data_IF_764702456534
#
_entry.id   IF_764702456534
#
_cell.length_a   1.000
_cell.length_b   1.000
_cell.length_c   1.000
_cell.angle_alpha   90.00
_cell.angle_beta   90.00
_cell.angle_gamma   90.00
#
_symmetry.space_group_name_H-M   'P 1'
#
loop_
_entity.id
_entity.type
_entity.pdbx_description
1 polymer ?
#
# COMPACT_ATOMS: atom_id res chain seq x y z
N UNK A 1 12.14 25.81 6.57
CA UNK A 1 12.93 24.57 6.20
C UNK A 1 14.08 24.60 7.47
N UNK A 2 13.91 24.90 8.34
CA UNK A 2 14.73 24.73 9.63
C UNK A 2 14.58 23.27 10.68
N UNK A 3 13.10 23.17 10.28
CA UNK A 3 12.72 21.39 11.57
C UNK A 3 13.60 20.59 11.53
N UNK A 4 13.93 20.47 9.65
CA UNK A 4 14.89 19.23 9.24
C UNK A 4 16.31 19.39 9.59
N UNK A 5 16.63 20.53 9.30
CA UNK A 5 18.18 20.64 9.74
C UNK A 5 18.43 20.65 11.12
N UNK A 6 17.87 21.30 12.00
CA UNK A 6 18.20 21.13 13.53
C UNK A 6 17.53 19.65 13.95
N UNK A 7 16.50 19.07 13.48
CA UNK A 7 16.57 17.42 13.49
C UNK A 7 18.01 16.27 13.06
N UNK A 8 17.98 16.54 11.97
CA UNK A 8 19.18 15.98 11.19
C UNK A 8 20.69 16.27 12.23
N UNK A 9 20.81 17.47 13.02
CA UNK A 9 22.18 17.74 13.51
C UNK A 9 21.83 17.17 15.33
N UNK A 10 20.40 17.13 15.10
CA UNK A 10 20.38 16.20 16.89
C UNK A 10 20.98 14.97 16.17
N UNK A 11 20.40 14.59 15.86
CA UNK A 11 20.63 13.08 14.90
C UNK A 11 21.99 12.53 15.26
N UNK A 12 22.88 13.64 14.14
CA UNK A 12 24.25 13.74 14.08
C UNK A 12 25.11 13.62 15.82
N UNK A 13 24.83 14.84 16.57
CA UNK A 13 25.01 14.58 17.82
C UNK A 13 24.90 13.59 18.98
N UNK A 14 23.93 12.78 18.52
CA UNK A 14 23.06 11.75 18.96
C UNK A 14 24.34 9.97 18.71
N UNK A 15 24.67 10.01 17.27
CA UNK A 15 25.59 9.19 16.73
C UNK A 15 26.78 9.69 16.93
N UNK A 16 27.92 10.89 17.47
CA UNK A 16 29.00 10.87 18.22
C UNK A 16 28.86 10.23 19.69
N UNK A 17 27.63 9.53 20.12
CA UNK A 17 28.32 9.01 21.75
C UNK A 17 28.88 7.76 21.28
N UNK A 18 29.67 7.23 22.40
CA UNK A 18 30.21 5.68 22.26
C UNK A 18 28.62 4.94 21.68
N UNK A 19 29.16 3.79 20.55
CA UNK A 19 28.55 3.11 19.89
C UNK A 19 29.19 1.59 19.87
N UNK A 20 28.97 0.55 21.00
CA UNK A 20 29.63 -0.54 20.81
C UNK A 20 29.71 -1.40 19.56
N UNK A 21 31.12 -1.80 19.32
CA UNK A 21 31.52 -2.89 17.99
C UNK A 21 31.14 -4.14 18.34
N UNK A 22 29.60 -3.99 19.07
CA UNK A 22 28.92 -5.58 19.08
C UNK A 22 27.93 -5.63 17.94
N UNK A 23 26.81 -6.84 18.08
CA UNK A 23 25.77 -6.79 17.04
C UNK A 23 24.64 -6.68 17.56
N UNK A 24 23.75 -5.70 17.33
CA UNK A 24 22.68 -5.15 17.73
C UNK A 24 21.56 -4.23 17.03
N UNK A 25 20.64 -3.96 17.57
CA UNK A 25 19.82 -2.69 16.83
C UNK A 25 19.71 -1.89 18.22
N UNK A 26 19.98 -0.12 17.53
CA UNK A 26 19.81 0.72 18.17
C UNK A 26 18.99 1.90 17.41
N UNK A 27 17.81 2.32 18.27
CA UNK A 27 16.96 3.31 17.35
C UNK A 27 17.16 4.74 18.02
N UNK A 28 16.96 5.69 17.31
CA UNK A 28 17.56 7.38 17.63
C UNK A 28 16.40 7.85 17.49
N UNK A 29 16.02 8.45 18.02
CA UNK A 29 14.65 9.48 18.26
C UNK A 29 15.08 11.01 18.47
N UNK A 30 14.61 11.73 17.28
CA UNK A 30 14.45 13.05 17.25
C UNK A 30 13.24 14.20 17.56
N UNK A 31 12.40 14.75 18.28
CA UNK A 31 11.00 15.46 17.98
C UNK A 31 11.38 16.09 16.87
N UNK A 32 10.51 15.97 16.09
CA UNK A 32 10.46 17.23 14.35
C UNK A 32 9.55 18.09 14.87
N UNK A 33 10.10 19.04 15.12
CA UNK A 33 8.99 20.36 15.04
C UNK A 33 8.06 20.22 13.99
N UNK A 34 6.91 21.03 14.22
CA UNK A 34 5.78 21.19 12.73
C UNK A 34 4.93 22.64 12.86
N UNK A 35 6.41 23.49 12.88
CA UNK A 35 5.97 24.61 13.23
C UNK A 35 6.57 25.12 11.41
N UNK A 36 6.99 24.93 10.73
CA UNK A 36 7.17 24.98 9.41
C UNK A 36 6.09 24.11 8.96
N UNK A 37 6.08 24.45 7.42
CA UNK A 37 5.22 24.02 6.74
C UNK A 37 5.84 22.73 5.65
N UNK A 38 6.41 21.57 6.61
CA UNK A 38 6.95 20.54 6.18
C UNK A 38 6.68 19.65 4.80
N UNK A 39 6.66 19.88 4.13
CA UNK A 39 6.00 18.57 2.72
C UNK A 39 6.84 17.54 2.59
N UNK A 40 6.65 16.39 3.77
CA UNK A 40 7.64 15.24 3.62
C UNK A 40 7.76 14.72 2.16
N UNK A 41 6.68 14.35 1.43
CA UNK A 41 6.68 13.54 0.49
C UNK A 41 7.61 14.60 -1.34
N UNK A 42 7.63 16.30 -0.48
CA UNK A 42 8.82 16.71 -1.84
C UNK A 42 10.09 16.74 -1.12
N UNK A 43 10.43 16.13 0.22
CA UNK A 43 11.65 15.86 1.15
C UNK A 43 12.08 14.73 0.36
N UNK A 44 11.13 13.98 0.57
CA UNK A 44 11.74 12.46 0.15
C UNK A 44 11.93 12.20 -1.47
N UNK A 45 11.77 12.92 -2.30
CA UNK A 45 11.21 13.16 -4.11
C UNK A 45 12.86 13.72 -3.69
N UNK A 46 13.60 14.71 -3.05
CA UNK A 46 14.61 15.22 -3.41
C UNK A 46 16.14 14.48 -3.53
N UNK A 47 15.83 13.25 -2.76
CA UNK A 47 16.95 12.31 -2.48
C UNK A 47 17.09 11.29 -3.51
N UNK A 48 18.36 11.38 -3.66
CA UNK A 48 18.93 10.23 -4.57
C UNK A 48 19.84 8.75 -3.70
N UNK A 49 18.49 8.60 -2.73
CA UNK A 49 18.96 7.23 -2.25
C UNK A 49 17.34 6.48 -1.68
N UNK A 50 17.84 4.92 -2.33
CA UNK A 50 16.66 4.37 -2.56
C UNK A 50 16.89 3.02 -1.68
N UNK A 51 15.94 2.40 -1.06
CA UNK A 51 14.15 2.41 -1.98
C UNK A 51 13.82 3.76 -1.04
N UNK A 52 12.87 4.29 -0.93
CA UNK A 52 11.64 5.51 -0.71
C UNK A 52 10.79 4.87 -0.69
N UNK A 53 9.75 5.52 0.47
CA UNK A 53 8.55 4.84 0.81
C UNK A 53 7.69 6.13 1.78
N UNK A 54 6.78 7.00 0.85
CA UNK A 54 5.71 7.60 1.45
C UNK A 54 4.63 6.75 1.48
N UNK A 55 3.69 7.10 2.56
CA UNK A 55 2.63 6.64 2.96
C UNK A 55 1.75 7.71 4.05
N UNK A 56 0.60 7.73 3.44
CA UNK A 56 -0.75 8.51 4.18
C UNK A 56 -1.48 7.95 4.75
N UNK A 57 -2.27 7.58 6.02
CA UNK A 57 -3.63 7.38 6.12
C UNK A 57 -4.61 8.00 5.61
N UNK A 58 -5.36 7.21 5.35
CA UNK A 58 -6.64 8.11 4.48
C UNK A 58 -7.42 9.05 5.51
N UNK A 59 -7.34 9.02 6.53
CA UNK A 59 -7.74 10.50 7.31
C UNK A 59 -6.77 11.75 7.68
N UNK A 60 -6.02 11.56 6.97
CA UNK A 60 -4.63 12.54 7.06
C UNK A 60 -3.80 12.75 7.96
N UNK A 61 -4.39 11.71 9.39
CA UNK A 61 -3.84 11.63 10.80
C UNK A 61 -2.67 10.96 11.32
N UNK A 62 -2.06 10.13 10.40
CA UNK A 62 -0.71 9.45 10.04
C UNK A 62 -0.05 9.75 8.53
N UNK A 63 1.53 10.18 9.14
CA UNK A 63 1.87 10.27 7.37
C UNK A 63 3.41 9.92 7.90
N UNK A 64 4.07 9.02 6.74
CA UNK A 64 5.59 9.17 6.68
C UNK A 64 6.09 9.13 5.43
N UNK A 65 7.33 8.97 6.20
CA UNK A 65 8.04 9.37 4.83
C UNK A 65 9.41 8.57 5.16
N UNK A 66 9.44 7.41 4.45
CA UNK A 66 11.30 7.07 5.16
C UNK A 66 11.71 6.58 3.68
N UNK A 67 13.19 6.50 4.19
CA UNK A 67 14.47 6.73 3.32
C UNK A 67 15.49 5.52 3.03
N UNK A 68 16.22 4.79 2.43
CA UNK A 68 16.90 4.39 2.44
C UNK A 68 16.89 2.78 3.18
N UNK A 69 17.63 1.68 3.44
CA UNK A 69 16.82 0.66 4.15
C UNK A 69 18.37 0.26 4.68
N UNK A 70 18.08 -0.64 5.77
CA UNK A 70 19.24 -1.06 7.16
C UNK A 70 19.00 -2.38 6.51
N UNK A 71 17.60 -3.03 6.65
CA UNK A 71 17.21 -4.24 5.86
C UNK A 71 16.24 -4.52 5.11
N UNK A 72 16.36 -5.84 4.39
CA UNK A 72 15.68 -5.76 3.01
C UNK A 72 14.28 -7.44 3.25
N UNK A 73 13.05 -6.97 2.79
CA UNK A 73 12.78 -8.53 2.99
C UNK A 73 11.45 -9.04 1.87
N UNK A 74 11.74 -9.73 1.29
CA UNK A 74 11.20 -10.56 0.26
C UNK A 74 10.06 -10.79 0.39
N UNK A 75 9.25 -11.12 1.95
CA UNK A 75 7.71 -11.63 2.30
C UNK A 75 7.17 -10.51 3.33
N UNK A 76 5.78 -10.67 3.76
CA UNK A 76 5.68 -10.28 5.34
C UNK A 76 6.15 -10.99 6.44
N UNK A 77 6.19 -12.34 5.91
CA UNK A 77 6.90 -13.44 6.97
C UNK A 77 8.21 -13.31 7.17
N UNK A 78 8.74 -13.12 6.64
CA UNK A 78 10.41 -12.60 6.97
C UNK A 78 10.96 -11.72 7.58
N UNK A 79 9.69 -10.22 7.01
CA UNK A 79 9.61 -9.26 8.04
C UNK A 79 8.96 -9.36 9.44
N UNK A 80 8.16 -10.14 9.82
CA UNK A 80 7.61 -10.94 10.91
C UNK A 80 8.59 -11.09 11.54
N UNK A 81 9.54 -12.45 11.07
CA UNK A 81 10.17 -12.79 12.03
C UNK A 81 11.54 -11.94 12.42
N UNK A 82 12.11 -11.09 11.76
CA UNK A 82 13.02 -9.84 12.06
C UNK A 82 12.63 -9.85 13.50
N UNK A 83 10.79 -9.03 12.88
CA UNK A 83 10.51 -7.94 14.33
C UNK A 83 10.12 -9.45 15.77
N UNK A 84 9.98 -10.53 15.68
CA UNK A 84 9.84 -11.52 16.77
C UNK A 84 11.34 -11.17 17.59
N UNK A 85 12.19 -11.31 16.53
CA UNK A 85 13.61 -11.57 17.01
C UNK A 85 14.49 -10.37 17.99
N UNK A 86 13.41 -9.07 17.82
CA UNK A 86 13.74 -7.99 18.17
C UNK A 86 12.65 -7.24 19.55
N UNK A 87 11.86 -8.31 20.23
CA UNK A 87 10.77 -8.20 20.99
C UNK A 87 11.23 -7.13 22.30
N UNK A 88 12.52 -6.57 22.12
CA UNK A 88 12.64 -5.57 23.08
C UNK A 88 12.29 -4.29 22.39
N UNK A 89 11.94 -4.03 20.92
CA UNK A 89 11.64 -3.07 20.41
C UNK A 89 10.61 -2.35 20.06
N UNK A 90 9.44 -2.28 20.91
CA UNK A 90 7.62 -2.40 20.52
C UNK A 90 7.74 -1.70 19.27
N UNK A 91 8.63 -0.35 19.27
CA UNK A 91 7.82 0.38 18.18
C UNK A 91 8.24 0.47 16.83
N UNK A 92 8.97 -0.76 16.79
CA UNK A 92 9.93 -0.84 15.15
C UNK A 92 9.13 -1.48 14.34
N UNK A 93 8.89 -0.48 13.33
CA UNK A 93 8.20 -0.65 12.28
C UNK A 93 9.17 -0.91 10.64
N UNK A 94 8.26 -2.01 9.90
CA UNK A 94 8.55 -2.53 8.20
C UNK A 94 8.02 -1.58 7.72
N UNK A 95 8.07 -1.14 6.65
CA UNK A 95 7.21 -0.21 5.83
C UNK A 95 7.58 -0.89 4.25
N UNK A 96 6.45 -0.79 3.28
CA UNK A 96 6.77 -1.02 1.71
C UNK A 96 5.59 -1.68 1.41
N UNK A 97 5.37 -2.60 0.25
CA UNK A 97 4.45 -3.30 -0.55
C UNK A 97 4.64 -4.90 -0.60
N UNK A 98 3.26 -5.60 -0.28
CA UNK A 98 2.85 -6.86 -0.86
C UNK A 98 2.45 -6.81 -2.02
N UNK A 99 2.72 -7.89 -2.43
CA UNK A 99 2.44 -7.84 -3.72
C UNK A 99 0.72 -8.86 -4.13
N UNK A 100 0.32 -9.02 -5.36
CA UNK A 100 -0.86 -9.82 -5.42
C UNK A 100 -0.56 -10.86 -4.66
N UNK A 101 0.36 -11.50 -5.36
CA UNK A 101 0.54 -12.79 -4.70
C UNK A 101 1.77 -12.63 -3.11
N UNK A 102 0.93 -12.85 -1.95
CA UNK A 102 0.88 -12.37 -0.92
C UNK A 102 2.11 -13.02 -0.09
N UNK A 103 2.74 -14.17 -1.01
CA UNK A 103 4.22 -14.61 -0.60
C UNK A 103 5.15 -13.91 -0.45
N UNK A 104 4.90 -12.66 -2.13
CA UNK A 104 6.18 -11.74 -2.31
C UNK A 104 5.97 -10.47 -1.56
N UNK A 105 6.88 -9.80 -1.51
CA UNK A 105 7.29 -8.40 -1.25
C UNK A 105 7.96 -7.62 -1.31
N UNK A 106 7.72 -6.26 -1.60
CA UNK A 106 9.25 -5.38 -1.40
C UNK A 106 9.04 -4.37 0.16
N UNK A 107 9.63 -5.58 1.35
CA UNK A 107 9.55 -4.37 2.50
C UNK A 107 10.93 -4.06 3.30
N UNK A 108 11.25 -3.06 4.03
CA UNK A 108 11.97 -2.98 4.21
C UNK A 108 12.31 -1.76 5.74
N UNK A 109 12.69 -2.06 6.83
CA UNK A 109 13.21 -1.85 8.12
C UNK A 109 14.09 -0.23 7.35
N UNK A 110 13.73 1.06 7.24
CA UNK A 110 14.24 1.74 6.82
C UNK A 110 15.83 2.86 7.68
N UNK A 111 16.58 3.12 6.93
CA UNK A 111 17.61 3.96 7.41
C UNK A 111 17.00 5.44 8.04
N UNK A 112 16.41 6.10 7.96
CA UNK A 112 15.66 6.99 7.97
C UNK A 112 14.06 7.35 7.73
N UNK A 113 13.55 7.29 8.88
CA UNK A 113 11.92 7.42 8.98
C UNK A 113 11.63 8.83 9.82
N UNK A 114 11.05 9.52 9.01
CA UNK A 114 10.23 10.76 9.37
C UNK A 114 8.71 10.33 9.01
N UNK A 115 8.21 10.21 10.50
CA UNK A 115 6.79 10.15 10.85
C UNK A 115 5.92 11.36 11.76
N UNK A 116 4.33 11.37 11.47
CA UNK A 116 3.61 12.62 11.74
C UNK A 116 2.73 11.61 12.27
N UNK A 117 2.28 11.53 13.59
CA UNK A 117 0.98 11.43 13.71
C UNK A 117 0.20 12.28 14.89
N UNK A 118 -0.96 12.73 14.16
CA UNK A 118 -1.70 14.02 14.95
C UNK A 118 -0.99 15.44 14.26
N UNK A 119 -0.79 15.70 15.65
CA UNK A 119 0.12 17.45 15.74
C UNK A 119 1.82 16.45 16.32
N UNK A 120 2.34 15.31 16.60
CA UNK A 120 3.38 15.18 16.60
C UNK A 120 4.00 14.80 15.75
N UNK A 121 5.05 15.28 15.12
CA UNK A 121 5.84 14.29 14.50
C UNK A 121 7.49 14.33 15.19
N UNK A 122 8.39 13.03 14.66
CA UNK A 122 9.39 12.40 15.07
C UNK A 122 10.12 12.08 13.64
N UNK A 123 11.34 12.62 13.73
CA UNK A 123 12.67 11.74 12.86
C UNK A 123 13.17 10.59 13.55
N UNK A 124 13.14 9.14 12.91
CA UNK A 124 13.56 8.46 13.52
C UNK A 124 14.70 7.69 12.74
N UNK A 125 16.14 7.57 13.28
CA UNK A 125 17.21 6.34 12.71
C UNK A 125 17.28 5.24 13.11
N UNK A 126 17.09 3.90 12.69
CA UNK A 126 17.84 2.72 12.64
C UNK A 126 19.05 2.80 12.50
N UNK A 127 19.97 2.04 13.59
CA UNK A 127 20.78 1.55 13.08
C UNK A 127 20.86 -0.10 13.79
N UNK A 128 21.34 -1.21 12.72
CA UNK A 128 21.10 -2.48 13.09
C UNK A 128 22.15 -3.14 12.40
N UNK A 129 23.24 -4.19 13.28
CA UNK A 129 24.23 -5.01 12.52
C UNK A 129 24.06 -6.22 13.10
N UNK A 130 24.15 -7.42 12.53
CA UNK A 130 24.49 -8.68 13.35
C UNK A 130 25.99 -8.81 13.45
N UNK A 131 26.83 -7.61 13.05
CA UNK A 131 28.60 -8.01 13.53
C UNK A 131 28.78 -6.41 14.76
N UNK A 132 28.22 -5.57 13.78
CA UNK A 132 29.11 -4.22 14.42
C UNK A 132 28.25 -2.95 14.05
N UNK A 133 27.67 -2.58 15.96
CA UNK A 133 26.64 -1.20 15.48
C UNK A 133 27.51 -0.07 15.02
N UNK A 134 28.94 -0.34 15.43
CA UNK A 134 29.54 0.78 15.31
C UNK A 134 30.08 1.26 13.89
N UNK A 135 30.40 0.19 12.85
CA UNK A 135 30.31 0.30 11.54
C UNK A 135 28.70 1.18 11.08
N UNK A 136 27.68 -0.08 11.63
CA UNK A 136 26.49 0.30 10.95
C UNK A 136 26.33 2.10 11.09
N UNK A 137 26.72 2.69 12.72
CA UNK A 137 26.75 4.20 12.22
C UNK A 137 27.37 4.96 12.11
N UNK A 138 28.50 4.23 11.76
CA UNK A 138 29.68 4.89 10.09
C UNK A 138 28.78 4.93 9.23
N UNK A 139 28.47 3.78 8.47
CA UNK A 139 27.77 3.68 7.55
C UNK A 139 26.31 5.06 7.44
N UNK A 140 25.70 5.01 8.45
CA UNK A 140 24.34 6.51 9.09
C UNK A 140 24.91 7.88 8.74
N UNK A 141 26.27 7.93 9.62
CA UNK A 141 26.87 9.33 8.97
C UNK A 141 27.13 9.61 7.99
N UNK A 142 27.54 8.35 7.29
CA UNK A 142 28.04 8.51 5.62
C UNK A 142 26.61 8.81 5.23
N UNK A 143 25.77 8.15 5.25
CA UNK A 143 24.21 8.45 4.46
C UNK A 143 23.94 9.80 5.40
N UNK A 144 23.34 10.23 6.29
CA UNK A 144 23.19 12.00 7.02
C UNK A 144 23.98 12.51 6.43
N UNK A 145 24.97 12.46 5.42
CA UNK A 145 25.87 13.63 4.67
C UNK A 145 25.43 13.43 3.71
N UNK A 146 25.36 12.54 3.17
CA UNK A 146 24.61 12.28 1.76
C UNK A 146 23.30 13.00 1.08
N UNK A 147 22.32 13.10 2.04
CA UNK A 147 21.10 13.48 2.16
C UNK A 147 21.10 15.14 1.79
N UNK A 148 20.13 15.57 0.40
CA UNK A 148 19.57 16.53 -0.51
C UNK A 148 19.15 17.57 0.74
N UNK A 149 18.80 18.58 0.36
CA UNK A 149 18.26 19.66 0.97
C UNK A 149 16.71 20.15 -0.33
N UNK A 150 15.71 20.22 0.63
CA UNK A 150 14.64 19.67 -0.21
C UNK A 150 14.08 20.94 -1.75
N UNK A 151 13.54 20.28 -2.63
CA UNK A 151 13.42 20.88 -3.74
C UNK A 151 11.71 20.76 -3.93
N UNK A 152 11.63 21.73 -4.20
CA UNK A 152 9.93 21.74 -5.08
C UNK A 152 9.59 20.36 -5.80
N UNK A 153 8.57 19.90 -5.74
CA UNK A 153 8.35 18.70 -6.73
C UNK A 153 7.47 19.86 -7.76
N UNK A 154 7.70 19.25 -9.03
CA UNK A 154 8.50 19.99 -10.46
C UNK A 154 6.65 19.67 -10.95
N UNK A 155 6.05 20.36 -11.59
CA UNK A 155 4.65 20.64 -12.50
C UNK A 155 4.66 19.47 -13.42
N UNK A 156 3.86 18.26 -13.27
CA UNK A 156 3.19 17.24 -14.47
C UNK A 156 3.26 17.77 -15.65
N UNK A 157 4.29 17.98 -16.67
CA UNK A 157 3.95 18.23 -17.90
C UNK A 157 4.61 16.86 -18.69
N UNK A 158 3.40 16.55 -19.08
CA UNK A 158 3.81 15.01 -19.96
C UNK A 158 2.85 15.31 -21.01
N UNK A 159 3.31 14.59 -22.20
CA UNK A 159 2.81 14.76 -23.60
C UNK A 159 2.81 13.27 -23.65
N UNK A 160 1.86 12.72 -24.30
CA UNK A 160 1.23 11.47 -24.15
C UNK A 160 1.69 10.72 -26.03
N UNK A 161 2.69 9.73 -25.72
CA UNK A 161 3.22 9.31 -27.21
C UNK A 161 2.60 7.77 -27.60
N UNK A 162 2.18 7.47 -26.56
CA UNK A 162 1.05 5.72 -27.03
C UNK A 162 0.96 5.44 -25.22
N UNK A 163 -0.28 4.71 -26.30
CA UNK A 163 -1.45 4.32 -25.40
C UNK A 163 -1.67 2.95 -25.95
N UNK A 164 -1.42 1.82 -24.71
CA UNK A 164 -2.17 0.34 -24.94
C UNK A 164 -2.46 -0.24 -23.96
N UNK A 165 -3.64 -1.13 -24.27
CA UNK A 165 -4.40 -1.97 -22.91
C UNK A 165 -4.02 -3.59 -23.28
N UNK A 166 -4.45 -4.09 -21.88
CA UNK A 166 -3.92 -5.19 -21.91
C UNK A 166 -5.20 -5.78 -20.61
N UNK A 167 -6.00 -6.60 -21.25
CA UNK A 167 -6.09 -7.32 -22.58
C UNK A 167 -6.79 -5.96 -23.56
N UNK A 168 -6.73 -5.52 -24.42
CA UNK A 168 -7.53 -4.39 -25.64
C UNK A 168 -9.33 -4.52 -25.85
N UNK A 169 -9.93 -4.19 -26.39
CA UNK A 169 -11.71 -4.24 -26.21
C UNK A 169 -11.66 -5.62 -26.68
N UNK A 170 -11.02 -5.94 -27.74
CA UNK A 170 -11.93 -7.68 -28.02
C UNK A 170 -11.21 -8.61 -27.39
N UNK A 171 -10.22 -8.29 -26.79
CA UNK A 171 -9.69 -9.48 -25.52
C UNK A 171 -10.67 -9.44 -24.41
N UNK A 172 -10.73 -8.01 -23.77
CA UNK A 172 -11.74 -7.61 -22.90
C UNK A 172 -13.59 -8.29 -23.16
N UNK A 173 -13.87 -7.83 -24.02
CA UNK A 173 -14.90 -9.07 -24.75
C UNK A 173 -14.85 -10.55 -24.43
N UNK A 174 -13.64 -10.85 -25.09
CA UNK A 174 -13.79 -12.45 -24.65
C UNK A 174 -13.59 -13.15 -23.45
N UNK A 175 -13.08 -12.20 -22.85
CA UNK A 175 -12.89 -12.77 -21.35
C UNK A 175 -13.85 -12.33 -20.65
N UNK A 176 -15.04 -11.24 -20.90
CA UNK A 176 -16.31 -11.25 -19.83
C UNK A 176 -17.20 -12.56 -20.40
N UNK A 177 -17.15 -12.95 -21.72
CA UNK A 177 -17.45 -13.92 -22.40
C UNK A 177 -17.07 -15.13 -21.44
N UNK A 178 -16.31 -15.58 -21.72
CA UNK A 178 -15.45 -16.84 -20.89
C UNK A 178 -15.98 -16.89 -19.40
N UNK A 179 -15.63 -15.62 -18.49
CA UNK A 179 -16.26 -15.57 -16.75
C UNK A 179 -17.26 -15.58 -17.27
N UNK A 180 -18.63 -15.03 -17.42
CA UNK A 180 -20.10 -15.34 -17.57
C UNK A 180 -20.62 -16.23 -17.81
N UNK A 181 -19.83 -17.41 -19.09
CA UNK A 181 -20.26 -18.49 -19.32
C UNK A 181 -19.53 -19.54 -18.37
N UNK A 182 -18.52 -19.52 -17.71
CA UNK A 182 -17.94 -20.14 -16.53
C UNK A 182 -18.64 -20.53 -15.30
N UNK A 183 -18.94 -19.10 -15.35
CA UNK A 183 -20.03 -19.24 -14.18
C UNK A 183 -21.48 -19.20 -14.21
N UNK A 184 -22.28 -19.62 -15.66
CA UNK A 184 -23.31 -19.89 -15.50
C UNK A 184 -23.03 -21.41 -15.48
N UNK A 185 -22.15 -22.20 -15.97
CA UNK A 185 -21.75 -23.82 -15.68
C UNK A 185 -21.52 -23.84 -14.72
N UNK A 186 -21.63 -23.18 -13.39
CA UNK A 186 -21.48 -23.22 -11.95
C UNK A 186 -20.27 -23.46 -11.67
N UNK A 187 -19.28 -23.75 -11.87
CA UNK A 187 -18.20 -23.54 -11.97
C UNK A 187 -17.42 -22.57 -11.10
N UNK A 188 -17.80 -21.24 -11.07
CA UNK A 188 -17.68 -20.09 -10.40
C UNK A 188 -18.60 -18.99 -9.99
N UNK A 189 -18.99 -18.74 -8.65
CA UNK A 189 -19.49 -17.74 -8.48
C UNK A 189 -19.68 -16.49 -9.01
N UNK A 190 -18.21 -15.69 -8.88
CA UNK A 190 -17.43 -14.35 -9.32
C UNK A 190 -15.94 -14.18 -9.48
N UNK A 191 -15.88 -14.00 -10.65
CA UNK A 191 -14.18 -13.48 -11.00
C UNK A 191 -14.50 -11.88 -11.24
N UNK A 192 -13.49 -11.44 -10.45
CA UNK A 192 -12.75 -9.85 -11.00
C UNK A 192 -11.46 -10.17 -11.59
N UNK A 193 -11.99 -9.33 -13.35
CA UNK A 193 -11.07 -9.58 -13.98
C UNK A 193 -10.45 -7.49 -14.10
N UNK A 194 -8.67 -7.78 -14.25
CA UNK A 194 -8.34 -6.22 -14.65
C UNK A 194 -7.92 -5.89 -15.86
N UNK A 195 -7.66 -4.80 -16.17
CA UNK A 195 -6.85 -4.37 -17.50
C UNK A 195 -5.60 -3.40 -17.35
N UNK A 196 -4.66 -3.69 -17.39
CA UNK A 196 -3.49 -2.35 -17.58
C UNK A 196 -3.78 -1.47 -18.79
N UNK A 197 -3.56 -0.61 -18.40
CA UNK A 197 -2.96 0.59 -19.50
C UNK A 197 -1.43 0.99 -19.57
N UNK A 198 -1.11 0.98 -20.66
CA UNK A 198 0.30 1.32 -20.73
C UNK A 198 0.67 2.26 -21.31
N UNK A 199 0.40 3.78 -20.68
CA UNK A 199 0.63 5.16 -21.24
C UNK A 199 2.35 5.35 -21.58
N UNK A 200 2.77 5.57 -22.66
CA UNK A 200 4.24 6.13 -23.11
C UNK A 200 4.12 7.46 -23.18
N UNK A 201 4.84 8.32 -22.59
CA UNK A 201 5.54 9.50 -22.64
C UNK A 201 6.50 10.27 -23.35
N UNK A 202 6.96 11.17 -24.00
CA UNK A 202 8.27 11.97 -24.31
C UNK A 202 8.85 12.03 -23.66
N UNK A 203 8.87 11.99 -22.08
CA UNK A 203 10.13 11.95 -21.21
C UNK A 203 9.77 11.19 -19.90
N UNK A 204 10.65 10.89 -19.01
CA UNK A 204 10.24 10.07 -18.11
C UNK A 204 9.31 10.84 -17.26
N UNK A 205 8.20 10.21 -16.44
CA UNK A 205 7.67 10.34 -15.54
C UNK A 205 8.07 10.60 -14.04
N UNK A 206 7.78 12.13 -13.66
CA UNK A 206 8.24 12.32 -12.16
C UNK A 206 7.32 11.40 -11.03
N UNK A 207 7.23 10.46 -10.90
CA UNK A 207 6.50 9.84 -10.05
C UNK A 207 6.06 10.16 -8.56
N UNK A 208 7.13 11.00 -7.93
CA UNK A 208 6.36 11.74 -6.61
C UNK A 208 5.54 13.01 -6.51
N UNK A 209 5.47 14.04 -8.35
CA UNK A 209 4.45 14.71 -8.64
C UNK A 209 3.37 14.04 -9.52
N UNK A 210 3.51 12.75 -9.70
CA UNK A 210 1.73 12.08 -10.05
C UNK A 210 1.42 11.71 -8.32
N UNK A 211 1.77 11.16 -7.64
CA UNK A 211 1.56 11.18 -6.00
C UNK A 211 1.03 12.71 -5.19
N UNK A 212 2.02 13.58 -5.93
CA UNK A 212 1.69 15.05 -5.19
C UNK A 212 0.06 15.74 -6.08
N UNK A 213 -0.35 14.90 -7.05
CA UNK A 213 -1.07 15.54 -8.09
C UNK A 213 -2.01 14.78 -7.61
N UNK A 214 -2.20 13.09 -7.29
CA UNK A 214 -2.93 11.99 -6.66
C UNK A 214 -3.41 13.06 -5.72
N UNK A 215 -2.66 13.26 -4.58
CA UNK A 215 -2.90 13.30 -3.44
C UNK A 215 -3.82 15.25 -3.09
N UNK A 216 -3.81 15.98 -3.77
CA UNK A 216 -4.44 16.92 -4.59
C UNK A 216 -5.97 16.65 -4.35
N UNK A 217 -6.24 15.37 -5.11
CA UNK A 217 -7.68 14.99 -6.23
C UNK A 217 -8.45 13.98 -5.56
N UNK A 218 -7.81 12.99 -5.23
CA UNK A 218 -8.61 11.83 -3.97
C UNK A 218 -8.27 11.84 -2.50
N UNK A 219 -9.16 12.65 -2.31
CA UNK A 219 -9.25 12.89 -1.26
C UNK A 219 -9.73 11.76 -0.18
N UNK A 220 -9.94 11.31 0.97
CA UNK A 220 -10.35 10.40 1.61
C UNK A 220 -9.61 9.38 1.15
N UNK A 221 -8.20 8.92 0.76
CA UNK A 221 -7.36 7.69 0.59
C UNK A 221 -6.18 7.43 0.95
N UNK A 222 -5.92 6.55 0.93
CA UNK A 222 -4.63 6.07 1.32
C UNK A 222 -3.72 6.86 0.29
N UNK A 223 -2.57 7.40 0.69
CA UNK A 223 -1.95 7.24 -0.37
C UNK A 223 -0.54 6.52 -0.47
N UNK A 224 0.05 6.31 -0.90
CA UNK A 224 1.47 4.82 -0.94
C UNK A 224 2.24 5.10 -2.39
N UNK A 225 3.36 5.46 -1.78
CA UNK A 225 4.36 5.60 -3.30
C UNK A 225 6.04 5.06 -2.45
N UNK A 226 5.91 4.26 -3.53
CA UNK A 226 7.46 3.26 -3.16
C UNK A 226 8.48 3.65 -4.92
N UNK A 227 9.89 4.07 -4.22
CA UNK A 227 10.42 4.10 -5.65
C UNK A 227 11.29 3.00 -4.95
N UNK A 228 11.74 1.97 -5.99
CA UNK A 228 12.91 1.03 -6.05
C UNK A 228 14.50 1.38 -6.32
N UNK A 229 14.11 1.82 -7.50
CA UNK A 229 15.24 3.00 -7.92
C UNK A 229 14.72 4.35 -8.33
N UNK A 230 15.87 5.25 -9.41
CA UNK A 230 15.28 6.17 -10.19
C UNK A 230 14.66 6.28 -11.60
N UNK A 231 14.04 5.18 -11.65
CA UNK A 231 13.16 4.94 -12.79
C UNK A 231 12.27 3.40 -13.10
N UNK A 232 12.24 3.25 -11.53
CA UNK A 232 10.75 2.38 -11.32
C UNK A 232 10.32 2.82 -9.73
N UNK A 233 9.04 2.99 -9.71
CA UNK A 233 8.01 3.27 -8.43
C UNK A 233 6.68 2.62 -8.75
N UNK A 234 6.11 2.50 -7.88
CA UNK A 234 4.76 1.66 -7.21
C UNK A 234 4.15 3.16 -6.54
N UNK A 235 2.51 3.01 -6.74
CA UNK A 235 1.83 4.40 -6.19
C UNK A 235 0.46 4.07 -6.24
N UNK A 236 -0.35 4.32 -5.51
CA UNK A 236 -1.82 4.87 -5.74
C UNK A 236 -2.47 5.90 -4.52
N UNK A 237 -3.90 5.73 -4.67
CA UNK A 237 -4.77 6.36 -3.83
C UNK A 237 -5.98 5.78 -3.94
N UNK A 238 -5.81 4.51 -3.09
CA UNK A 238 -6.90 3.89 -2.19
C UNK A 238 -7.48 4.27 -1.28
N UNK A 239 -9.28 4.73 -1.06
CA UNK A 239 -10.10 4.52 -0.39
C UNK A 239 -10.04 2.88 0.44
N UNK A 240 -9.36 1.64 0.47
CA UNK A 240 -9.91 0.41 1.02
C UNK A 240 -8.78 0.26 1.97
N UNK A 241 -8.98 -0.19 3.33
CA UNK A 241 -8.45 -0.87 3.87
C UNK A 241 -8.65 -2.80 4.19
N UNK A 242 -7.05 -2.87 3.56
CA UNK A 242 -7.02 -4.44 4.12
C UNK A 242 -7.29 -4.82 5.36
N UNK A 243 -6.46 -4.08 6.35
CA UNK A 243 -6.50 -4.46 7.57
C UNK A 243 -6.20 -3.60 8.28
N UNK A 244 -6.34 -3.05 9.49
CA UNK A 244 -5.33 -2.88 11.02
C UNK A 244 -5.49 -3.21 11.99
N UNK A 245 -4.71 -3.68 12.91
CA UNK A 245 -4.13 -4.18 13.74
C UNK A 245 -3.47 -3.42 15.10
N UNK A 246 -3.97 -3.19 16.25
CA UNK A 246 -3.36 -2.50 17.45
C UNK A 246 -3.86 -3.77 18.19
N UNK A 247 -2.36 -4.21 18.64
CA UNK A 247 -2.63 -5.35 19.36
C UNK A 247 -3.03 -6.61 18.88
N UNK A 248 -3.94 -7.18 20.05
CA UNK A 248 -4.91 -8.17 19.53
C UNK A 248 -6.67 -7.53 18.87
N UNK A 249 -6.36 -6.28 18.46
CA UNK A 249 -7.71 -5.47 18.13
C UNK A 249 -7.31 -5.49 16.52
N UNK A 250 -8.26 -5.91 15.70
CA UNK A 250 -8.92 -6.24 14.25
C UNK A 250 -9.31 -5.13 13.48
N UNK A 251 -9.33 -4.45 12.19
CA UNK A 251 -10.39 -3.74 12.05
C UNK A 251 -9.85 -3.72 10.41
N UNK A 252 -10.74 -4.17 9.50
CA UNK A 252 -11.05 -4.96 8.35
C UNK A 252 -12.50 -3.71 7.81
N UNK A 253 -12.80 -4.02 6.19
CA UNK A 253 -14.06 -3.50 5.85
C UNK A 253 -14.36 -4.43 4.61
N UNK A 254 -15.61 -4.67 4.36
CA UNK A 254 -16.20 -5.16 3.12
C UNK A 254 -16.66 -3.88 1.91
N UNK A 255 -15.76 -3.58 1.11
CA UNK A 255 -16.09 -2.59 0.16
C UNK A 255 -16.29 -3.09 -1.21
N UNK A 256 -17.65 -2.76 -1.80
CA UNK A 256 -18.07 -3.60 -2.62
C UNK A 256 -19.53 -3.18 -3.18
N UNK A 257 -19.24 -2.64 -4.48
CA UNK A 257 -20.52 -2.06 -4.73
C UNK A 257 -20.85 -0.55 -5.11
N UNK A 258 -20.74 -0.29 -6.34
CA UNK A 258 -20.37 1.06 -6.40
C UNK A 258 -21.66 2.05 -7.67
N UNK A 259 -21.61 3.03 -7.32
CA UNK A 259 -22.16 4.00 -8.21
C UNK A 259 -21.15 5.20 -8.65
N UNK A 260 -21.23 6.05 -9.93
CA UNK A 260 -20.81 7.16 -10.10
C UNK A 260 -20.94 8.68 -8.99
N UNK A 261 -20.30 9.24 -8.85
CA UNK A 261 -20.13 10.30 -8.04
C UNK A 261 -20.73 11.85 -8.96
N UNK A 262 -21.10 12.71 -8.28
CA UNK A 262 -21.88 13.64 -8.69
C UNK A 262 -20.72 15.49 -8.18
N UNK A 263 -20.62 16.12 -8.73
CA UNK A 263 -20.30 17.37 -8.30
C UNK A 263 -21.30 17.89 -7.31
N UNK A 264 -22.76 17.71 -7.74
CA UNK A 264 -23.69 18.33 -6.90
C UNK A 264 -23.76 17.22 -5.52
N UNK A 265 -23.35 18.09 -4.32
CA UNK A 265 -23.35 16.88 -2.83
C UNK A 265 -25.27 16.68 -2.75
N UNK A 266 -26.49 17.41 -3.26
CA UNK A 266 -27.71 16.21 -2.98
C UNK A 266 -27.84 15.45 -4.72
N UNK A 267 -27.62 15.43 -5.14
CA UNK A 267 -27.91 14.30 -6.63
C UNK A 267 -26.32 13.51 -6.41
N UNK A 268 -25.75 13.71 -5.58
CA UNK A 268 -24.60 12.48 -4.71
C UNK A 268 -25.20 11.12 -3.95
N UNK A 269 -26.05 12.94 -3.26
CA UNK A 269 -27.08 11.83 -2.10
C UNK A 269 -27.85 10.89 -2.70
N UNK A 270 -28.62 11.31 -3.78
CA UNK A 270 -29.79 9.99 -4.44
C UNK A 270 -28.95 9.14 -4.99
N UNK A 271 -27.65 9.45 -5.55
CA UNK A 271 -27.45 8.08 -5.96
C UNK A 271 -26.96 7.11 -5.16
N UNK A 272 -26.28 7.55 -4.04
CA UNK A 272 -25.64 7.15 -3.18
C UNK A 272 -26.84 6.29 -2.33
N UNK A 273 -28.32 6.84 -1.89
CA UNK A 273 -29.37 5.95 -1.58
C UNK A 273 -30.17 5.26 -2.40
N UNK A 274 -29.90 5.29 -3.81
CA UNK A 274 -30.25 4.18 -4.68
C UNK A 274 -29.18 3.27 -4.69
N UNK A 275 -27.92 3.42 -4.59
CA UNK A 275 -26.76 2.26 -4.38
C UNK A 275 -27.33 1.39 -3.44
N UNK A 276 -27.72 1.78 -2.13
CA UNK A 276 -28.32 1.09 -0.91
C UNK A 276 -29.02 0.06 -1.16
N UNK A 277 -30.06 0.87 -1.89
CA UNK A 277 -31.32 -0.08 -2.49
C UNK A 277 -31.16 -0.70 -3.59
N UNK A 278 -30.24 -1.15 -4.30
CA UNK A 278 -29.97 -2.07 -5.40
C UNK A 278 -29.62 -3.08 -4.92
N UNK A 279 -30.43 -4.35 -5.30
CA UNK A 279 -30.23 -5.68 -4.79
C UNK A 279 -28.83 -6.30 -5.53
N UNK A 280 -28.70 -6.03 -6.42
CA UNK A 280 -27.47 -6.65 -7.01
C UNK A 280 -26.05 -5.95 -6.06
N UNK A 281 -26.34 -4.92 -6.29
CA UNK A 281 -24.89 -4.03 -5.55
C UNK A 281 -24.90 -4.90 -4.05
N UNK A 282 -26.18 -4.41 -3.62
CA UNK A 282 -25.91 -5.71 -2.09
C UNK A 282 -25.69 -6.49 -2.11
N UNK A 283 -26.01 -7.75 -2.59
CA UNK A 283 -25.47 -9.19 -3.21
C UNK A 283 -23.92 -9.47 -3.01
N UNK A 284 -23.75 -8.00 -3.97
CA UNK A 284 -21.78 -8.12 -4.23
C UNK A 284 -21.37 -7.41 -3.01
N UNK A 285 -21.73 -6.76 -2.02
CA UNK A 285 -21.06 -6.19 -1.02
C UNK A 285 -21.04 -7.18 0.09
N UNK A 286 -22.26 -8.62 0.06
CA UNK A 286 -22.76 -9.60 1.03
C UNK A 286 -21.90 -10.40 0.72
N UNK A 287 -20.84 -10.96 -0.23
CA UNK A 287 -20.88 -11.89 -0.64
C UNK A 287 -19.41 -11.18 -0.62
N UNK A 288 -18.93 -10.24 -0.43
CA UNK A 288 -17.07 -9.30 0.49
C UNK A 288 -17.66 -9.72 1.90
N UNK A 289 -18.44 -9.74 2.44
CA UNK A 289 -18.56 -9.27 3.30
C UNK A 289 -18.34 -10.79 4.23
N UNK A 290 -19.57 -11.95 3.42
CA UNK A 290 -19.45 -13.19 4.20
C UNK A 290 -18.44 -14.16 4.15
N UNK A 291 -17.22 -13.50 3.41
CA UNK A 291 -16.03 -14.13 3.13
C UNK A 291 -15.36 -13.81 3.99
N UNK A 292 -15.11 -12.85 5.15
CA UNK A 292 -14.64 -12.73 6.38
C UNK A 292 -15.19 -12.98 7.52
N UNK A 293 -16.50 -13.46 7.50
CA UNK A 293 -17.32 -14.33 8.07
C UNK A 293 -16.94 -15.74 8.66
N UNK A 294 -16.76 -16.30 7.47
CA UNK A 294 -16.01 -17.35 7.52
C UNK A 294 -15.03 -18.10 7.48
N UNK A 295 -13.97 -17.08 7.94
CA UNK A 295 -12.71 -17.09 8.89
C UNK A 295 -12.83 -17.76 10.36
N UNK A 296 -11.76 -18.75 10.50
CA UNK A 296 -11.98 -19.35 11.86
C UNK A 296 -11.92 -18.55 12.77
N UNK A 297 -12.05 -17.10 13.40
CA UNK A 297 -12.28 -16.33 14.17
C UNK A 297 -13.50 -15.49 14.10
N UNK A 298 -14.35 -15.92 15.02
CA UNK A 298 -16.05 -15.00 14.99
C UNK A 298 -15.41 -13.48 14.98
N UNK A 299 -15.26 -12.86 13.82
CA UNK A 299 -15.45 -11.66 13.48
C UNK A 299 -17.11 -11.12 13.79
N UNK A 300 -17.38 -10.20 14.08
CA UNK A 300 -18.61 -9.49 14.84
C UNK A 300 -18.79 -8.41 13.75
N UNK A 301 -19.89 -8.22 12.70
CA UNK A 301 -20.10 -7.24 12.13
C UNK A 301 -20.38 -6.30 13.10
N UNK A 302 -20.03 -5.25 13.22
CA UNK A 302 -20.42 -3.59 14.59
C UNK A 302 -21.09 -2.81 13.59
N UNK A 303 -22.01 -2.63 12.55
CA UNK A 303 -22.45 -2.33 12.14
C UNK A 303 -22.05 -2.04 10.48
N UNK A 304 -23.13 -2.36 9.59
CA UNK A 304 -23.70 -1.84 7.81
C UNK A 304 -23.56 -0.50 8.23
N UNK A 305 -22.31 0.20 8.05
CA UNK A 305 -22.41 1.72 7.95
C UNK A 305 -22.34 2.49 7.09
N UNK A 306 -23.40 3.38 6.46
CA UNK A 306 -22.68 3.61 5.61
C UNK A 306 -21.36 4.92 5.10
N UNK A 307 -20.74 4.28 4.52
CA UNK A 307 -19.38 5.46 4.26
C UNK A 307 -19.78 6.48 3.25
N UNK A 308 -20.16 7.05 3.32
CA UNK A 308 -19.93 8.54 2.48
C UNK A 308 -18.54 8.82 2.07
N UNK A 309 -17.67 8.12 1.78
CA UNK A 309 -16.29 8.78 1.27
C UNK A 309 -16.40 9.23 -0.07
N UNK A 310 -16.19 10.58 -0.06
CA UNK A 310 -16.16 11.55 -1.06
C UNK A 310 -14.67 11.18 -1.59
N UNK A 311 -14.45 9.87 -2.73
CA UNK A 311 -12.64 9.93 -3.41
C UNK A 311 -13.21 11.11 -4.50
N UNK A 312 -12.25 11.94 -4.68
CA UNK A 312 -12.53 12.91 -6.03
C UNK A 312 -13.69 13.58 -6.11
N UNK A 313 -13.54 14.39 -6.51
CA UNK A 313 -14.82 15.35 -7.21
C UNK A 313 -15.35 14.59 -8.28
N UNK A 314 -14.95 13.59 -8.83
CA UNK A 314 -14.83 12.85 -10.11
C UNK A 314 -15.18 11.23 -10.62
N UNK A 315 -15.01 10.42 -9.39
CA UNK A 315 -14.95 9.06 -9.73
C UNK A 315 -16.12 8.49 -9.26
N UNK A 316 -16.18 7.70 -8.24
CA UNK A 316 -16.95 7.04 -7.43
C UNK A 316 -17.63 6.53 -5.96
N UNK A 317 -18.79 6.34 -5.44
CA UNK A 317 -18.99 5.87 -4.54
C UNK A 317 -18.72 4.24 -4.21
N UNK A 318 -18.81 3.93 -2.80
CA UNK A 318 -18.80 2.64 -2.84
C UNK A 318 -19.82 2.80 -1.45
N UNK A 319 -20.14 1.01 -1.35
CA UNK A 319 -20.90 0.55 -0.08
C UNK A 319 -19.85 -0.12 0.82
N UNK A 320 -19.62 0.53 2.06
CA UNK A 320 -18.85 -0.44 2.79
C UNK A 320 -19.29 -0.95 4.22
N UNK A 321 -18.85 -1.87 4.61
CA UNK A 321 -19.13 -2.50 5.63
C UNK A 321 -18.06 -2.58 6.63
N UNK A 322 -18.16 -1.94 7.89
CA UNK A 322 -16.73 -1.88 8.83
C UNK A 322 -16.81 -3.64 9.49
N UNK A 323 -16.12 -4.02 9.41
CA UNK A 323 -16.10 -5.66 10.77
C UNK A 323 -14.30 -5.53 11.22
N UNK A 324 -14.87 -5.75 12.75
CA UNK A 324 -14.08 -5.81 14.30
C UNK A 324 -14.14 -7.05 14.18
N UNK A 325 -13.39 -7.44 15.35
CA UNK A 325 -12.96 -8.46 16.45
C UNK A 325 -11.19 -8.28 17.09
N UNK A 326 -11.72 -9.79 17.71
CA UNK A 326 -10.64 -10.06 18.81
C UNK A 326 -9.84 -11.23 18.37
N UNK A 327 -8.87 -11.16 17.68
CA UNK A 327 -7.32 -12.73 17.73
C UNK A 327 -8.37 -13.34 16.61
N UNK A 328 -6.93 -13.83 15.77
CA UNK A 328 -6.67 -14.92 14.42
C UNK A 328 -7.48 -14.89 13.42
N UNK A 329 -7.13 -13.62 12.51
CA UNK A 329 -7.69 -13.68 11.56
C UNK A 329 -6.71 -14.46 9.92
N UNK A 330 -7.20 -15.63 9.58
CA UNK A 330 -6.43 -16.20 8.88
C UNK A 330 -7.50 -15.15 7.06
N UNK A 331 -6.61 -14.16 6.49
CA UNK A 331 -7.06 -13.37 5.57
C UNK A 331 -6.91 -14.12 4.33
N UNK A 332 -7.98 -15.05 3.42
CA UNK A 332 -7.56 -15.80 2.51
C UNK A 332 -8.60 -14.62 1.08
N UNK A 333 -8.09 -14.23 0.77
CA UNK A 333 -8.62 -13.53 -0.37
C UNK A 333 -8.71 -14.34 -1.33
N UNK A 334 -9.92 -15.11 -1.77
CA UNK A 334 -10.24 -15.94 -2.86
C UNK A 334 -10.29 -14.60 -4.16
N UNK A 335 -9.42 -13.99 -4.80
CA UNK A 335 -9.52 -13.51 -5.56
C UNK A 335 -8.19 -14.01 -6.76
N UNK A 336 -8.83 -14.90 -7.83
CA UNK A 336 -8.37 -15.42 -8.77
C UNK A 336 -8.13 -14.28 -9.64
N UNK A 337 -6.77 -13.69 -9.73
CA UNK A 337 -6.68 -12.99 -11.08
C UNK A 337 -6.07 -13.74 -12.12
N UNK A 338 -6.85 -13.79 -13.51
CA UNK A 338 -6.16 -14.54 -14.90
C UNK A 338 -5.37 -13.64 -15.37
N UNK A 339 -4.39 -13.77 -15.31
CA UNK A 339 -3.27 -12.69 -16.72
C UNK A 339 -3.16 -13.86 -17.98
N UNK A 340 -3.53 -12.90 -18.43
CA UNK A 340 -3.32 -13.28 -20.29
C UNK A 340 -1.91 -12.89 -20.57
N UNK A 341 -1.02 -14.01 -20.84
CA UNK A 341 -0.12 -13.76 -21.62
C UNK A 341 0.24 -13.63 -23.17
N UNK A 342 0.21 -12.78 -24.05
CA UNK A 342 0.54 -12.75 -24.86
C UNK A 342 2.09 -13.18 -25.67
N UNK A 343 2.90 -13.84 -24.96
CA UNK A 343 4.27 -14.55 -25.30
C UNK A 343 3.63 -15.09 -26.69
N UNK A 344 4.18 -14.69 -27.92
CA UNK A 344 4.40 -15.55 -29.11
C UNK A 344 5.33 -16.69 -28.77
N UNK A 345 4.75 -18.52 -28.93
CA UNK A 345 5.64 -19.28 -28.79
C UNK A 345 7.16 -19.12 -29.75
N UNK A 346 8.34 -19.33 -28.84
CA UNK A 346 9.83 -19.44 -29.72
C UNK A 346 9.18 -20.84 -30.05
N UNK A 347 9.38 -21.09 -31.78
CA UNK A 347 9.34 -22.49 -32.03
C UNK A 347 9.35 -23.55 -31.59
N UNK A 348 8.62 -24.56 -31.65
CA UNK A 348 8.52 -26.13 -31.73
C UNK A 348 8.01 -26.72 -30.56
N UNK A 349 6.34 -26.52 -30.07
CA UNK A 349 5.63 -27.38 -29.25
C UNK A 349 4.27 -27.55 -29.53
N UNK A 350 3.76 -28.81 -29.94
CA UNK A 350 2.00 -28.53 -30.42
C UNK A 350 1.41 -28.14 -29.05
N UNK A 351 0.84 -27.11 -29.36
CA UNK A 351 -0.22 -27.02 -28.31
C UNK A 351 -1.72 -27.74 -28.30
N UNK A 352 -1.54 -29.10 -27.56
CA UNK A 352 -2.89 -29.75 -27.05
C UNK A 352 -3.75 -28.90 -26.23
N UNK A 353 -4.67 -27.93 -26.53
CA UNK A 353 -5.34 -27.32 -26.43
C UNK A 353 -6.00 -27.85 -24.99
N UNK A 354 -5.77 -27.97 -23.53
CA UNK A 354 -6.02 -27.52 -22.41
C UNK A 354 -5.77 -26.32 -21.57
N UNK A 355 -6.43 -24.87 -21.77
CA UNK A 355 -6.31 -24.33 -20.79
C UNK A 355 -5.63 -24.62 -19.10
N UNK A 356 -4.75 -24.86 -18.70
CA UNK A 356 -4.08 -25.08 -17.95
C UNK A 356 -4.52 -24.35 -17.07
N UNK A 357 -5.92 -24.04 -16.05
CA UNK A 357 -6.12 -23.56 -14.80
C UNK A 357 -4.90 -22.90 -13.84
N UNK A 358 -4.50 -22.17 -13.29
CA UNK A 358 -3.30 -22.15 -12.18
C UNK A 358 -5.10 -21.62 -11.56
N UNK A 359 -5.05 -22.73 -10.48
CA UNK A 359 -5.48 -22.02 -9.18
C UNK A 359 -4.89 -22.38 -7.94
N UNK A 360 -4.41 -21.17 -7.33
CA UNK A 360 -3.40 -20.95 -6.51
C UNK A 360 -4.04 -20.49 -5.03
N UNK A 361 -5.07 -21.66 -4.48
CA UNK A 361 -5.05 -21.17 -3.25
C UNK A 361 -4.32 -20.85 -2.05
N UNK A 362 -4.38 -19.76 -1.97
CA UNK A 362 -2.85 -19.47 -0.55
C UNK A 362 -3.70 -19.37 0.92
N UNK A 363 -3.57 -20.01 1.19
CA UNK A 363 -3.24 -19.89 2.98
C UNK A 363 -2.81 -18.86 3.60
N UNK A 364 -2.70 -17.86 3.92
CA UNK A 364 -1.92 -17.01 5.20
C UNK A 364 -2.86 -17.66 6.68
N UNK A 365 -1.76 -18.07 7.16
CA UNK A 365 -1.72 -18.52 8.69
C UNK A 365 -1.16 -17.68 9.65
N UNK A 366 -2.35 -16.49 10.09
CA UNK A 366 -1.97 -16.15 11.62
C UNK A 366 -2.61 -16.10 12.85
N UNK A 367 -1.84 -17.31 13.11
CA UNK A 367 -2.05 -17.87 14.54
C UNK A 367 -0.61 -17.85 15.37
N UNK A 368 -0.88 -17.21 16.41
CA UNK A 368 0.51 -17.10 17.46
C UNK A 368 0.78 -15.79 17.52
N UNK A 369 0.66 -14.52 17.27
CA UNK A 369 1.50 -13.08 17.82
C UNK A 369 0.80 -12.59 19.17
N UNK A 370 1.89 -12.15 20.19
CA UNK A 370 1.95 -11.14 20.51
C UNK A 370 1.59 -9.40 20.05
N UNK A 371 1.32 -8.66 20.80
CA UNK A 371 0.96 -7.42 19.73
C UNK A 371 2.32 -6.75 18.78
N UNK A 372 1.57 -6.28 17.90
CA UNK A 372 2.70 -5.09 17.14
C UNK A 372 1.68 -5.26 15.94
N UNK A 373 2.22 -3.46 15.18
CA UNK A 373 1.22 -2.47 14.47
C UNK A 373 2.33 -3.37 12.73
N UNK A 374 1.62 -4.25 12.40
CA UNK A 374 1.95 -4.17 10.54
C UNK A 374 0.62 -3.37 10.26
N UNK A 375 1.06 -2.15 8.96
CA UNK A 375 -0.12 -1.45 8.22
C UNK A 375 0.03 -2.29 6.71
N UNK A 376 -0.93 -3.13 6.69
CA UNK A 376 -0.88 -3.80 5.32
C UNK A 376 -2.18 -2.86 4.18
N UNK A 377 -1.25 -2.44 2.96
CA UNK A 377 -1.91 -1.64 2.34
C UNK A 377 -2.43 -2.84 0.77
N UNK A 378 -3.37 -2.61 0.49
CA UNK A 378 -4.08 -3.54 -0.80
C UNK A 378 -4.95 -2.39 -1.65
N UNK A 379 -4.46 -2.12 -2.67
CA UNK A 379 -5.63 -1.41 -3.68
C UNK A 379 -5.82 -2.57 -4.27
N UNK A 380 -7.44 -2.74 -4.47
CA UNK A 380 -8.23 -3.20 -5.25
C UNK A 380 -8.89 -2.28 -6.30
N UNK A 381 -8.15 -2.01 -7.38
CA UNK A 381 -9.07 -0.90 -8.44
C UNK A 381 -10.16 -1.85 -9.16
N UNK A 382 -11.03 -1.21 -8.92
CA UNK A 382 -12.24 -1.59 -9.73
C UNK A 382 -12.67 -0.68 -10.73
N UNK A 383 -12.07 -0.82 -11.93
CA UNK A 383 -12.64 0.10 -12.60
C UNK A 383 -13.97 -0.47 -13.99
N UNK A 384 -14.45 0.05 -14.83
CA UNK A 384 -15.84 0.29 -15.23
C UNK A 384 -15.68 -0.61 -16.39
#
# INVERSE_FOLDING_TARGET
>A
MHSITTALENLRRQLSQEIPAAPGMRIVDVPFPLNDAFDALSWLASQAIWPQFYWQQRNGDEEAAVLGAVETFLSLEQAQHFLRQHESQSDLRIWGLNAFEPQQGHLLLPRLEWRRAGAVATLRLYLYSPVSLREDAGRAIAFLSSLRGVKPIPALRLHLTGEQHWPDKAGWTSLIQLATQTIAEDDLDKVVLARATDLQFSHPVNAAAVMASSRRLNLNCYHFFMTFSAGSAFLGSSPERLWRRRETALRTEALAGTVANHPDDHQAWQLGEWLMKDDKNQRENMLGGGRYLSAPAKLRPTRSMFCRRRCSDYAKYSICAAVSGRRSIRLTTRSVCYSYSPRPPSRGSRVNGRARLFSNMNRLNVSGMPGRRVICLYSRANFA
#
